data_IF_710257039487
#
_entry.id   IF_710257039487
#
_cell.length_a   1.000
_cell.length_b   1.000
_cell.length_c   1.000
_cell.angle_alpha   90.00
_cell.angle_beta   90.00
_cell.angle_gamma   90.00
#
_symmetry.space_group_name_H-M   'P 1'
#
loop_
_entity.id
_entity.type
_entity.pdbx_description
1 polymer ?
#
# COMPACT_ATOMS: atom_id res chain seq x y z
N UNK A 1 13.49 -26.19 -6.92
CA UNK A 1 12.07 -25.55 -6.33
C UNK A 1 11.35 -24.39 -7.56
N UNK A 2 10.33 -24.74 -7.59
CA UNK A 2 9.49 -23.50 -8.33
C UNK A 2 9.36 -22.37 -6.72
N UNK A 3 9.49 -21.01 -7.38
CA UNK A 3 9.06 -20.12 -6.12
C UNK A 3 8.11 -19.99 -5.92
N UNK A 4 7.23 -19.81 -4.93
CA UNK A 4 5.91 -19.61 -4.83
C UNK A 4 5.91 -18.05 -5.27
N UNK A 5 4.61 -17.94 -6.38
CA UNK A 5 4.60 -16.84 -6.49
C UNK A 5 2.91 -15.97 -6.20
N UNK A 6 3.35 -15.25 -5.15
CA UNK A 6 2.01 -14.34 -4.38
C UNK A 6 1.83 -13.35 -5.34
N UNK A 7 1.03 -12.55 -5.80
CA UNK A 7 0.59 -11.73 -7.02
C UNK A 7 -0.54 -10.73 -6.08
N UNK A 8 -0.37 -9.49 -6.55
CA UNK A 8 -1.00 -8.49 -5.97
C UNK A 8 -2.37 -8.70 -6.94
N UNK A 9 -3.39 -8.77 -6.00
CA UNK A 9 -5.14 -9.26 -6.46
C UNK A 9 -5.91 -8.65 -6.66
N UNK A 10 -5.80 -6.97 -5.26
CA UNK A 10 -6.98 -6.18 -5.16
C UNK A 10 -5.89 -5.31 -4.06
N UNK A 11 -6.64 -3.87 -4.69
CA UNK A 11 -5.84 -2.65 -4.32
C UNK A 11 -7.31 -2.06 -3.70
N UNK A 12 -7.35 -1.70 -2.14
CA UNK A 12 -8.50 -0.86 -2.20
C UNK A 12 -7.75 0.53 -1.36
N UNK A 13 -8.00 1.64 -1.98
CA UNK A 13 -7.58 2.75 -1.68
C UNK A 13 -8.15 3.99 -1.61
N UNK A 14 -8.35 5.29 -0.56
CA UNK A 14 -9.42 6.07 0.22
C UNK A 14 -8.11 7.02 0.47
N UNK A 15 -8.57 8.45 0.12
CA UNK A 15 -8.09 9.65 0.73
C UNK A 15 -6.90 10.11 0.25
N UNK A 16 -6.19 9.43 -1.16
CA UNK A 16 -5.44 9.42 -1.76
C UNK A 16 -5.33 10.40 -3.09
N UNK A 17 -4.48 11.53 -3.05
CA UNK A 17 -4.66 12.79 -4.32
C UNK A 17 -6.33 12.59 -4.58
N UNK A 18 -6.54 12.36 -6.19
CA UNK A 18 -7.60 12.10 -6.50
C UNK A 18 -8.51 10.90 -6.63
N UNK A 19 -8.15 10.09 -5.55
CA UNK A 19 -8.16 8.49 -5.95
C UNK A 19 -9.18 8.38 -4.63
N UNK A 20 -10.57 8.29 -4.50
CA UNK A 20 -11.55 8.09 -3.79
C UNK A 20 -11.49 9.24 -2.19
N UNK A 21 -12.64 9.37 -1.74
CA UNK A 21 -12.76 10.69 -0.78
C UNK A 21 -12.41 9.88 0.36
N UNK A 22 -12.36 10.30 1.59
CA UNK A 22 -11.88 9.58 2.52
C UNK A 22 -13.24 8.92 2.97
N UNK A 23 -14.38 8.84 2.72
CA UNK A 23 -15.99 8.34 2.71
C UNK A 23 -15.98 7.26 1.86
N UNK A 24 -15.38 7.16 1.01
CA UNK A 24 -15.84 6.22 -0.01
C UNK A 24 -14.10 5.63 0.25
N UNK A 25 -13.89 3.80 -0.94
CA UNK A 25 -12.83 3.59 -1.57
C UNK A 25 -13.19 3.22 -3.12
N UNK A 26 -12.18 3.32 -3.49
CA UNK A 26 -11.82 2.73 -5.50
C UNK A 26 -11.17 1.67 -5.07
N UNK A 27 -11.79 0.30 -5.29
CA UNK A 27 -11.47 -1.16 -5.36
C UNK A 27 -10.79 -1.24 -6.89
N UNK A 28 -9.20 -1.73 -6.88
CA UNK A 28 -9.00 -2.13 -7.98
C UNK A 28 -8.64 -3.50 -8.46
N UNK A 29 -8.63 -4.73 -9.17
CA UNK A 29 -8.66 -5.86 -9.41
C UNK A 29 -7.24 -5.98 -9.59
N UNK A 30 -6.21 -6.91 -10.25
CA UNK A 30 -5.64 -7.21 -11.03
C UNK A 30 -5.47 -8.69 -11.21
N UNK A 31 -4.89 -8.57 -12.26
CA UNK A 31 -5.19 -9.94 -13.08
C UNK A 31 -3.70 -10.23 -13.57
N UNK A 32 -3.29 -11.27 -13.97
CA UNK A 32 -1.91 -11.95 -14.35
C UNK A 32 -1.12 -10.62 -15.34
N UNK A 33 -1.76 -9.91 -16.35
CA UNK A 33 -1.41 -8.83 -16.92
C UNK A 33 -2.56 -7.68 -16.43
N UNK A 34 -2.30 -6.61 -15.82
CA UNK A 34 -2.91 -5.94 -15.85
C UNK A 34 -2.45 -4.40 -16.52
N UNK A 35 -3.23 -4.26 -17.36
CA UNK A 35 -2.81 -2.68 -18.00
C UNK A 35 -4.19 -1.63 -17.89
N UNK A 36 -3.57 -0.65 -16.70
CA UNK A 36 -4.08 0.66 -16.11
C UNK A 36 -4.66 1.11 -17.50
N UNK A 37 -5.90 0.68 -17.76
CA UNK A 37 -6.46 1.22 -19.12
C UNK A 37 -7.52 2.02 -18.24
N UNK A 38 -7.47 3.92 -18.39
CA UNK A 38 -9.08 4.60 -18.00
C UNK A 38 -8.61 5.63 -19.06
N UNK A 39 -9.78 6.47 -18.92
CA UNK A 39 -9.89 7.99 -19.76
C UNK A 39 -8.82 8.63 -19.02
N UNK A 40 -8.32 10.13 -19.57
CA UNK A 40 -7.20 10.92 -19.53
C UNK A 40 -8.01 11.63 -18.10
N UNK A 41 -7.60 11.47 -17.05
CA UNK A 41 -8.21 12.42 -15.72
C UNK A 41 -8.06 10.83 -15.03
N UNK A 42 -8.38 9.92 -15.52
CA UNK A 42 -8.71 8.93 -14.29
C UNK A 42 -8.15 8.53 -13.17
N UNK A 43 -7.07 9.21 -12.62
CA UNK A 43 -6.11 8.79 -11.59
C UNK A 43 -5.45 8.23 -11.43
N UNK A 44 -5.20 7.99 -13.34
CA UNK A 44 -3.81 6.74 -13.24
C UNK A 44 -2.40 7.11 -12.72
N UNK A 45 -1.97 8.24 -13.08
CA UNK A 45 -0.77 9.22 -12.75
C UNK A 45 -0.97 9.25 -11.02
N UNK A 46 -1.81 9.27 -10.20
CA UNK A 46 -2.29 9.32 -8.92
C UNK A 46 -2.09 7.97 -8.36
N UNK A 47 -2.51 6.31 -9.02
CA UNK A 47 -1.86 5.17 -9.01
C UNK A 47 -0.61 5.22 -9.32
N UNK A 48 0.13 5.71 -10.10
CA UNK A 48 1.45 5.32 -9.98
C UNK A 48 2.33 6.15 -8.46
N UNK A 49 1.61 7.11 -8.48
CA UNK A 49 2.56 7.67 -7.62
C UNK A 49 2.24 7.30 -6.29
N UNK A 50 0.76 6.20 -6.21
CA UNK A 50 1.13 5.60 -4.91
C UNK A 50 1.43 4.04 -4.50
N UNK A 51 1.90 3.78 -5.85
CA UNK A 51 2.98 2.52 -5.67
C UNK A 51 4.33 3.40 -5.52
N UNK A 52 4.92 4.44 -5.93
CA UNK A 52 6.10 5.02 -5.68
C UNK A 52 5.64 5.77 -4.12
N UNK A 53 5.20 6.34 -3.64
CA UNK A 53 5.24 6.08 -2.34
C UNK A 53 4.94 4.38 -1.50
N UNK A 54 4.52 3.65 -1.89
CA UNK A 54 4.73 2.33 -1.22
C UNK A 54 5.68 1.87 -1.19
N UNK A 55 6.74 2.06 -2.96
CA UNK A 55 8.38 1.74 -2.54
C UNK A 55 8.98 2.33 -1.25
N UNK A 56 8.78 3.52 -1.23
CA UNK A 56 9.26 4.69 -0.27
C UNK A 56 9.39 4.14 0.81
N UNK A 57 7.92 3.67 1.53
CA UNK A 57 7.28 3.16 3.02
C UNK A 57 8.50 1.81 2.94
N UNK A 58 8.94 0.74 2.04
CA UNK A 58 9.52 -0.20 2.25
C UNK A 58 10.95 -0.12 2.14
N UNK A 59 11.61 1.08 2.00
CA UNK A 59 13.08 1.59 1.73
C UNK A 59 13.30 2.41 3.10
N UNK A 60 11.95 2.47 4.20
CA UNK A 60 11.88 3.38 5.24
C UNK A 60 12.70 5.06 4.68
N UNK A 61 11.85 5.85 3.31
CA UNK A 61 11.82 6.76 2.94
C UNK A 61 10.89 7.55 2.87
N UNK A 62 9.62 7.36 3.46
CA UNK A 62 8.51 7.67 3.45
C UNK A 62 8.02 9.45 3.96
N UNK A 63 8.71 9.87 4.88
CA UNK A 63 9.34 10.84 5.25
C UNK A 63 9.69 12.12 4.29
N UNK A 64 11.22 11.50 4.01
CA UNK A 64 11.59 12.58 2.99
C UNK A 64 10.84 12.29 1.28
N UNK A 65 10.07 11.44 1.41
CA UNK A 65 8.85 11.51 -0.02
C UNK A 65 7.79 12.22 0.05
N UNK A 66 7.39 12.19 1.52
CA UNK A 66 6.02 13.76 1.28
C UNK A 66 6.84 14.55 1.38
N UNK A 67 8.10 15.03 2.55
CA UNK A 67 8.89 16.17 2.38
C UNK A 67 8.85 17.08 0.50
N UNK A 68 9.92 16.23 0.14
CA UNK A 68 10.09 16.41 -1.42
C UNK A 68 8.52 16.33 -2.39
N UNK A 69 7.79 15.90 -2.24
CA UNK A 69 6.36 16.15 -2.81
C UNK A 69 5.44 16.86 -2.26
N UNK A 70 6.00 18.33 -1.33
CA UNK A 70 4.96 19.37 -1.43
C UNK A 70 4.10 18.50 -0.03
N UNK A 71 4.89 17.88 0.80
CA UNK A 71 4.27 17.53 2.50
C UNK A 71 3.07 16.70 2.54
N UNK A 72 2.24 16.62 3.45
CA UNK A 72 0.70 15.83 3.35
C UNK A 72 -0.14 16.11 2.88
N UNK A 73 -0.46 17.82 2.45
CA UNK A 73 -1.79 18.43 1.54
C UNK A 73 -1.59 18.03 0.36
N UNK A 74 -0.12 17.80 -0.11
CA UNK A 74 0.36 17.07 -1.63
C UNK A 74 -0.18 15.79 -1.88
N UNK A 75 -0.57 14.69 -0.54
CA UNK A 75 -0.82 13.43 -0.57
C UNK A 75 -2.00 13.19 -0.44
N UNK A 76 -2.78 14.28 0.44
CA UNK A 76 -4.36 13.76 1.04
C UNK A 76 -5.14 13.95 -0.52
N UNK A 77 -6.62 13.61 0.08
CA UNK A 77 -7.52 14.37 -1.04
C UNK A 77 -8.07 15.73 -0.83
N UNK A 78 -7.90 16.49 -1.66
CA UNK A 78 -8.24 18.08 -1.88
C UNK A 78 -7.59 18.41 -0.29
N UNK A 79 -6.36 18.04 -0.16
CA UNK A 79 -5.95 18.22 0.86
C UNK A 79 -6.31 17.51 2.20
N UNK A 80 -5.43 18.42 3.56
CA UNK A 80 -5.87 17.83 4.66
C UNK A 80 -6.41 18.61 5.10
N UNK A 81 -7.13 19.62 4.69
CA UNK A 81 -8.28 20.72 5.00
C UNK A 81 -9.45 19.69 4.82
N UNK A 82 -9.57 19.19 3.74
CA UNK A 82 -10.39 17.79 3.25
C UNK A 82 -10.91 16.83 3.63
N UNK A 83 -9.58 16.21 3.76
CA UNK A 83 -9.27 14.86 3.88
C UNK A 83 -8.38 14.84 5.47
N UNK A 84 -8.57 14.05 6.04
CA UNK A 84 -7.53 13.70 7.28
C UNK A 84 -7.12 12.82 7.27
N UNK A 85 -7.09 11.91 6.23
CA UNK A 85 -6.54 10.64 6.43
C UNK A 85 -6.70 9.98 5.04
N UNK A 86 -5.78 8.91 4.38
CA UNK A 86 -5.56 7.99 3.46
C UNK A 86 -5.34 6.69 4.09
N UNK A 87 -6.29 5.67 3.47
CA UNK A 87 -6.04 4.41 3.82
C UNK A 87 -5.69 3.63 2.68
N UNK A 88 -5.07 2.17 2.80
CA UNK A 88 -4.92 1.11 1.36
C UNK A 88 -5.33 -0.60 2.09
N UNK A 89 -5.64 -1.20 1.36
CA UNK A 89 -5.25 -2.11 1.56
C UNK A 89 -4.53 -3.06 0.10
N UNK A 90 -3.87 -4.01 0.80
CA UNK A 90 -3.11 -4.70 -0.41
C UNK A 90 -3.31 -5.87 -0.55
N UNK A 91 -4.37 -6.78 -1.53
CA UNK A 91 -4.47 -8.19 -1.32
C UNK A 91 -3.78 -8.74 -1.75
N UNK A 92 -2.60 -10.01 -1.45
CA UNK A 92 -1.66 -10.80 -2.21
C UNK A 92 -2.35 -12.13 -2.59
N UNK A 93 -2.19 -12.91 -3.38
CA UNK A 93 -2.91 -14.66 -3.50
C UNK A 93 -1.87 -14.70 -3.98
N UNK A 94 -1.94 -16.74 -3.82
CA UNK A 94 -1.18 -17.39 -3.94
C UNK A 94 -1.96 -18.95 -3.52
N UNK A 95 -2.71 -19.40 -4.78
CA UNK A 95 -3.56 -20.64 -4.76
C UNK A 95 -4.59 -20.42 -3.35
N UNK A 96 -4.61 -21.01 -2.20
CA UNK A 96 -5.54 -20.93 -0.90
C UNK A 96 -5.18 -19.88 0.05
N UNK A 97 -3.83 -19.13 -0.36
CA UNK A 97 -3.53 -18.33 0.79
C UNK A 97 -3.50 -17.38 0.35
N UNK A 98 -3.86 -15.93 1.07
CA UNK A 98 -4.14 -14.62 0.77
C UNK A 98 -3.46 -13.92 2.11
N UNK A 99 -3.05 -12.68 1.54
CA UNK A 99 -1.88 -12.07 2.58
C UNK A 99 -2.24 -10.74 2.30
N UNK A 100 -2.49 -10.01 3.24
CA UNK A 100 -2.74 -8.80 3.65
C UNK A 100 -1.92 -7.79 4.16
N UNK A 101 -1.99 -6.26 3.42
CA UNK A 101 -0.91 -4.98 3.86
C UNK A 101 -2.07 -4.14 4.05
N UNK A 102 -2.65 -3.82 5.64
CA UNK A 102 -3.37 -2.72 5.49
C UNK A 102 -2.57 -1.59 6.31
N UNK A 103 -2.79 -0.38 5.70
CA UNK A 103 -2.10 0.74 6.67
C UNK A 103 -2.96 2.04 6.72
N UNK A 104 -2.80 3.04 7.47
CA UNK A 104 -3.68 4.57 7.15
C UNK A 104 -2.82 5.47 7.94
N UNK A 105 -2.57 6.74 6.58
CA UNK A 105 -2.05 7.36 7.05
C UNK A 105 -3.07 8.71 7.64
N UNK A 106 -2.24 9.58 8.69
CA UNK A 106 -3.08 10.69 8.80
C UNK A 106 -1.78 11.59 9.03
N UNK A 107 -2.95 13.13 9.02
CA UNK A 107 -1.91 14.16 8.98
C UNK A 107 -1.96 14.66 10.07
N UNK A 108 -0.39 15.00 10.74
CA UNK A 108 -0.01 15.41 11.40
C UNK A 108 0.66 17.15 11.54
N UNK A 109 0.79 17.21 12.75
CA UNK A 109 2.18 18.85 12.85
C UNK A 109 3.10 18.48 11.87
N UNK A 110 3.62 19.86 11.01
CA UNK A 110 4.79 19.93 10.06
C UNK A 110 4.76 19.35 9.17
N UNK A 111 3.06 19.45 8.67
CA UNK A 111 2.93 18.83 7.29
C UNK A 111 3.53 17.80 6.83
N UNK A 112 3.70 16.87 7.45
CA UNK A 112 3.27 15.46 7.39
C UNK A 112 2.05 13.79 7.44
N UNK A 113 2.60 13.32 7.12
CA UNK A 113 1.80 12.09 7.43
C UNK A 113 2.52 10.95 8.75
N UNK A 114 1.64 10.41 9.59
CA UNK A 114 1.95 9.67 10.50
C UNK A 114 1.15 8.18 10.31
N UNK A 115 1.37 7.09 10.86
CA UNK A 115 0.52 5.82 11.00
C UNK A 115 -0.40 5.97 11.30
N UNK A 116 -1.77 6.12 11.54
CA UNK A 116 -2.60 5.63 12.66
C UNK A 116 -3.11 4.52 12.94
N UNK A 117 -2.76 3.72 11.73
CA UNK A 117 -2.94 2.05 11.75
C UNK A 117 -1.69 1.30 10.87
N UNK A 118 -0.65 0.38 11.21
CA UNK A 118 -0.73 -0.45 9.95
C UNK A 118 -0.30 -1.95 10.59
N UNK A 119 -0.96 -3.00 10.03
CA UNK A 119 -1.22 -4.45 10.38
C UNK A 119 -0.75 -5.16 8.75
N UNK A 120 -1.02 -6.38 9.23
CA UNK A 120 -0.52 -7.76 8.08
C UNK A 120 -1.44 -8.45 8.76
N UNK A 121 -2.15 -9.64 7.34
CA UNK A 121 -2.50 -10.56 7.66
C UNK A 121 -1.99 -11.80 6.92
N UNK A 122 -2.32 -12.95 7.07
CA UNK A 122 -2.00 -14.16 6.28
C UNK A 122 -3.32 -14.86 6.73
N UNK A 123 -3.86 -15.31 5.78
CA UNK A 123 -4.93 -16.53 5.67
C UNK A 123 -4.60 -17.39 4.54
N UNK A 124 -4.62 -19.04 5.17
CA UNK A 124 -5.15 -20.22 4.31
C UNK A 124 -6.63 -20.28 4.21
N UNK A 125 -6.87 -20.18 3.72
CA UNK A 125 -8.69 -20.90 3.76
C UNK A 125 -8.81 -22.29 3.54
N UNK A 126 -8.30 -23.05 3.33
CA UNK A 126 -8.25 -24.72 3.90
C UNK A 126 -7.65 -24.96 4.96
N UNK A 127 -7.10 -24.37 5.62
CA UNK A 127 -6.12 -24.82 7.12
C UNK A 127 -7.21 -23.72 7.96
N UNK A 128 -7.58 -22.56 7.82
CA UNK A 128 -7.92 -22.01 9.12
C UNK A 128 -8.96 -21.08 8.81
N UNK A 129 -10.18 -20.96 9.99
CA UNK A 129 -11.53 -20.54 9.99
C UNK A 129 -11.26 -18.79 9.75
N UNK A 130 -10.11 -18.14 9.88
CA UNK A 130 -9.81 -17.11 10.27
C UNK A 130 -8.61 -16.50 9.97
N UNK A 131 -8.29 -15.42 9.43
CA UNK A 131 -6.97 -14.67 9.01
C UNK A 131 -5.77 -14.60 10.79
N UNK A 132 -4.93 -14.75 10.34
CA UNK A 132 -3.85 -14.86 11.74
C UNK A 132 -3.70 -13.43 11.45
N UNK A 133 -3.80 -12.26 12.25
CA UNK A 133 -3.06 -10.83 11.95
C UNK A 133 -1.81 -10.56 12.69
N UNK A 134 -1.56 -9.54 12.35
CA UNK A 134 0.08 -9.26 12.98
C UNK A 134 -0.36 -7.53 13.13
N UNK A 135 -0.54 -7.02 13.79
CA UNK A 135 -0.63 -5.88 14.35
C UNK A 135 0.55 -4.97 14.52
N UNK A 136 0.92 -3.96 13.38
CA UNK A 136 2.56 -3.46 13.57
C UNK A 136 2.50 -2.41 14.76
N UNK A 137 1.59 -1.81 14.45
CA UNK A 137 1.13 -0.33 15.60
C UNK A 137 0.28 0.67 14.93
N UNK A 138 0.42 1.73 15.69
CA UNK A 138 0.61 3.42 15.47
C UNK A 138 1.47 4.74 16.19
N UNK A 139 1.25 5.42 15.38
CA UNK A 139 1.76 6.73 15.90
C UNK A 139 3.36 6.71 15.59
N UNK A 140 3.73 6.23 14.41
CA UNK A 140 5.13 5.68 13.91
C UNK A 140 5.04 6.63 12.39
N UNK A 141 6.32 7.56 12.06
CA UNK A 141 6.50 8.11 11.10
C UNK A 141 7.08 7.36 9.65
N UNK A 142 7.50 6.37 9.95
CA UNK A 142 8.28 5.43 8.63
C UNK A 142 7.51 3.93 9.17
N UNK A 143 7.12 3.39 7.95
CA UNK A 143 6.75 1.94 7.95
C UNK A 143 8.16 0.70 8.95
N UNK A 144 6.73 0.23 9.78
CA UNK A 144 7.36 -0.89 10.71
C UNK A 144 7.55 -2.27 10.24
N UNK A 145 7.04 -2.16 8.88
CA UNK A 145 7.41 -3.06 7.91
C UNK A 145 8.71 -3.67 7.33
N UNK A 146 9.45 -2.81 7.50
CA UNK A 146 11.17 -2.84 6.85
C UNK A 146 11.89 -3.05 8.47
N UNK A 147 11.57 -3.00 9.70
CA UNK A 147 11.70 -3.65 11.30
C UNK A 147 11.35 -4.75 11.12
N UNK A 148 10.54 -5.18 10.88
CA UNK A 148 9.67 -6.66 10.92
C UNK A 148 10.45 -7.52 9.98
N UNK A 149 10.82 -7.22 9.26
CA UNK A 149 11.19 -8.40 7.87
C UNK A 149 12.40 -9.20 8.37
N UNK A 150 13.21 -8.70 9.62
CA UNK A 150 14.13 -9.37 10.17
C UNK A 150 14.11 -9.89 11.60
N UNK A 151 12.32 -10.09 12.15
CA UNK A 151 11.68 -10.77 13.03
C UNK A 151 11.98 -12.32 13.08
N UNK A 152 12.13 -12.80 13.80
CA UNK A 152 12.20 -14.78 13.77
C UNK A 152 11.01 -15.27 13.57
N UNK A 153 9.66 -13.95 14.05
CA UNK A 153 8.37 -14.95 12.84
C UNK A 153 7.61 -14.13 12.24
N UNK A 154 8.64 -13.22 11.56
CA UNK A 154 8.74 -12.77 10.47
C UNK A 154 8.40 -12.89 9.18
N UNK A 155 7.70 -14.11 9.03
CA UNK A 155 7.63 -14.38 7.41
C UNK A 155 6.58 -14.03 6.23
N UNK A 156 5.15 -13.77 7.22
CA UNK A 156 4.38 -12.80 6.13
C UNK A 156 5.06 -11.52 6.06
N UNK A 157 5.78 -10.64 7.18
CA UNK A 157 6.51 -9.31 7.05
C UNK A 157 7.61 -9.34 5.80
N UNK A 158 8.41 -10.29 6.01
CA UNK A 158 8.87 -10.89 5.00
C UNK A 158 8.48 -10.54 3.45
N UNK A 159 7.50 -11.74 3.16
CA UNK A 159 6.43 -11.77 1.86
C UNK A 159 6.18 -10.63 1.73
N UNK A 160 5.39 -9.95 2.44
CA UNK A 160 4.27 -9.08 2.00
C UNK A 160 5.47 -7.43 1.64
N UNK A 161 6.51 -7.65 2.46
CA UNK A 161 7.41 -6.43 2.23
C UNK A 161 8.16 -6.89 0.42
N UNK A 162 8.60 -7.95 0.35
CA UNK A 162 9.29 -8.54 -0.90
C UNK A 162 7.86 -8.16 -1.73
N UNK A 163 6.59 -8.39 -1.83
CA UNK A 163 5.80 -8.27 -2.87
C UNK A 163 5.15 -6.38 -2.95
N UNK A 164 5.41 -6.06 -1.80
CA UNK A 164 5.31 -4.65 -1.75
C UNK A 164 6.54 -3.87 -2.75
N UNK A 165 7.63 -4.28 -2.60
CA UNK A 165 8.69 -4.05 -3.57
C UNK A 165 8.34 -4.80 -5.25
N UNK A 166 7.88 -5.07 -4.81
CA UNK A 166 8.04 -6.19 -6.45
C UNK A 166 6.99 -4.90 -7.18
N UNK A 167 5.74 -4.87 -6.71
CA UNK A 167 4.38 -4.74 -7.29
C UNK A 167 4.86 -2.89 -7.48
N UNK A 168 5.91 -1.92 -6.50
CA UNK A 168 6.25 -0.61 -7.01
C UNK A 168 7.31 -1.13 -7.95
N UNK A 169 8.32 -1.94 -8.40
CA UNK A 169 8.90 -1.67 -9.37
C UNK A 169 8.29 -2.01 -10.21
N UNK A 170 7.21 -2.59 -10.86
CA UNK A 170 6.42 -3.20 -11.64
C UNK A 170 5.59 -2.12 -12.57
N UNK A 171 4.96 -1.32 -11.36
CA UNK A 171 4.34 0.08 -11.87
C UNK A 171 5.37 1.19 -12.50
N UNK A 172 6.37 1.11 -12.91
CA UNK A 172 7.59 1.58 -13.58
C UNK A 172 7.46 1.32 -15.04
N UNK A 173 7.30 -0.22 -15.06
CA UNK A 173 7.48 -0.82 -15.98
C UNK A 173 5.92 -1.22 -17.10
N UNK A 174 4.77 -1.33 -16.71
CA UNK A 174 3.53 -1.36 -17.42
C UNK A 174 3.29 -0.22 -17.54
N UNK A 175 3.67 1.06 -17.59
CA UNK A 175 3.37 2.08 -17.98
C UNK A 175 4.15 3.37 -19.08
N UNK A 176 4.61 2.32 -19.90
CA UNK A 176 5.68 2.84 -21.11
C UNK A 176 5.37 2.57 -21.95
N UNK A 177 4.19 2.77 -22.60
CA UNK A 177 4.06 2.74 -23.68
C UNK A 177 2.46 3.45 -24.33
N UNK A 178 2.22 4.52 -24.54
CA UNK A 178 1.41 5.17 -25.70
C UNK A 178 1.62 6.71 -25.83
#
# INVERSE_FOLDING_TARGET
MSRVRFKLSSLSLSGYKSIASQNDSQKIDFQNTTVIIGANGAGKSNLVSFFKMLNMMTTGALQEHIARNGGANSILHYGSKQTVRTEASLEFRHENNVDTYDFALSHASGDTLIFTNEELSWHNKTKFPKPVKVILGSGHKESLLHSERNSSKGTTAKVIYQLTLRTSKLSHHAIGSL
#
